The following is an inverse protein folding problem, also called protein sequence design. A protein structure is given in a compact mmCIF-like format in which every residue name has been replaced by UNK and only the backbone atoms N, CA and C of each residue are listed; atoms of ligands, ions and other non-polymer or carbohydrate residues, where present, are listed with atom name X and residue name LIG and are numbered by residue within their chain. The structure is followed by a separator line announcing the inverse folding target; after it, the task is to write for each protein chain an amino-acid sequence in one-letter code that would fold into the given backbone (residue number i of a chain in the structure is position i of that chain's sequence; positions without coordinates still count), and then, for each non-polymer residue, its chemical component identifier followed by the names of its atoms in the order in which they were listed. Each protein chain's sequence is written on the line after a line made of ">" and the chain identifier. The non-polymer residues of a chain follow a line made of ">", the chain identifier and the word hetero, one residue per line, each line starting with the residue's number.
data_IF_591916159167
#
_entry.id   IF_591916159167
#
_cell.length_a   1.000
_cell.length_b   1.000
_cell.length_c   1.000
_cell.angle_alpha   90.00
_cell.angle_beta   90.00
_cell.angle_gamma   90.00
#
_symmetry.space_group_name_H-M   'P 1'
#
loop_
_entity.id
_entity.type
_entity.pdbx_description
1 polymer ?
#
# COMPACT_ATOMS: atom_id res chain seq x y z
N UNK A 1 -22.49 -4.59 6.68
CA UNK A 1 -21.57 -4.35 7.13
C UNK A 1 -20.29 -4.63 6.33
N UNK A 2 -19.31 -3.61 6.04
CA UNK A 2 -18.04 -3.76 4.89
C UNK A 2 -16.96 -4.26 6.58
N UNK A 3 -16.03 -5.65 6.21
CA UNK A 3 -15.74 -5.17 7.32
C UNK A 3 -13.81 -4.92 6.67
N UNK A 4 -12.83 -4.30 7.69
CA UNK A 4 -11.63 -4.32 7.25
C UNK A 4 -11.11 -4.64 6.39
N UNK A 5 -10.13 -4.74 5.50
CA UNK A 5 -9.64 -5.07 3.87
C UNK A 5 -8.17 -5.07 4.46
N UNK A 6 -7.27 -6.22 4.66
CA UNK A 6 -6.07 -5.99 4.72
C UNK A 6 -5.17 -5.53 3.48
N UNK A 7 -5.21 -4.08 3.18
CA UNK A 7 -4.26 -3.87 1.90
C UNK A 7 -2.90 -4.36 1.02
N UNK A 8 -2.21 -5.13 2.22
CA UNK A 8 -0.72 -6.06 2.21
C UNK A 8 -0.12 -5.74 3.20
N UNK A 9 0.85 -5.79 3.11
CA UNK A 9 1.94 -5.31 4.17
C UNK A 9 2.68 -4.25 3.74
N UNK A 10 4.04 -4.15 4.63
CA UNK A 10 5.05 -3.13 4.83
C UNK A 10 5.82 -3.11 5.60
N UNK A 11 7.21 -3.68 4.85
CA UNK A 11 8.46 -3.60 5.66
C UNK A 11 9.88 -2.38 5.50
N UNK A 12 9.61 -1.79 6.90
CA UNK A 12 10.75 -0.49 6.54
C UNK A 12 11.95 -0.72 7.36
N UNK A 13 12.87 -0.05 5.80
CA UNK A 13 14.80 -0.03 6.59
C UNK A 13 15.16 1.33 6.91
N UNK A 14 15.23 1.44 8.36
CA UNK A 14 16.03 2.62 8.32
C UNK A 14 14.37 3.98 7.99
N UNK A 15 14.95 5.01 7.34
CA UNK A 15 14.29 6.19 7.19
C UNK A 15 13.97 6.35 5.52
N UNK A 16 15.00 5.94 4.42
CA UNK A 16 15.13 5.92 3.14
C UNK A 16 14.48 5.00 2.49
N UNK A 17 14.14 3.55 2.70
CA UNK A 17 13.01 2.57 1.88
C UNK A 17 12.55 2.01 2.84
N UNK A 18 11.34 1.81 1.93
CA UNK A 18 10.05 0.93 2.29
C UNK A 18 10.01 -0.08 1.28
N UNK A 19 10.01 -1.17 1.89
CA UNK A 19 9.29 -2.42 0.71
C UNK A 19 7.61 -2.39 1.03
N UNK A 20 6.66 -2.36 -0.11
CA UNK A 20 5.74 -2.62 0.29
C UNK A 20 4.91 -3.59 -0.78
N UNK A 21 3.97 -4.53 -0.15
CA UNK A 21 3.18 -5.63 -0.51
C UNK A 21 1.76 -5.03 -1.41
N UNK A 22 1.11 -5.49 -2.62
CA UNK A 22 -0.63 -5.20 -2.89
C UNK A 22 -0.98 -6.40 -2.56
N UNK A 23 -1.81 -6.64 -1.79
CA UNK A 23 -2.39 -7.91 -1.48
C UNK A 23 -3.27 -8.21 -2.67
N UNK A 24 -3.15 -9.21 -3.41
CA UNK A 24 -4.29 -9.25 -5.00
C UNK A 24 -4.07 -8.92 -6.06
N UNK A 25 -2.60 -7.77 -6.07
CA UNK A 25 -2.14 -7.33 -7.10
C UNK A 25 -1.20 -8.56 -7.91
N UNK A 26 -1.41 -7.96 -9.69
CA UNK A 26 -0.99 -8.61 -10.08
C UNK A 26 0.60 -8.38 -10.85
N UNK A 27 0.85 -8.49 -11.95
CA UNK A 27 2.28 -8.06 -12.52
C UNK A 27 2.08 -6.07 -12.34
N UNK A 28 1.24 -6.03 -13.48
CA UNK A 28 0.81 -4.76 -12.93
C UNK A 28 -0.68 -4.19 -11.59
N UNK A 29 0.15 -4.15 -10.79
CA UNK A 29 -0.57 -3.36 -9.64
C UNK A 29 -1.88 -2.56 -9.73
N UNK A 30 -1.68 -1.38 -10.73
CA UNK A 30 -2.25 -0.50 -10.33
C UNK A 30 -3.65 -0.79 -11.50
N UNK A 31 -3.29 -1.97 -12.52
CA UNK A 31 -4.35 -2.09 -13.29
C UNK A 31 -5.33 -3.06 -12.20
N UNK A 32 -4.80 -3.79 -11.87
CA UNK A 32 -5.68 -5.00 -10.71
C UNK A 32 -5.98 -4.59 -9.58
N UNK A 33 -5.22 -3.44 -9.20
CA UNK A 33 -6.18 -3.40 -7.88
C UNK A 33 -5.82 -1.69 -7.63
N UNK A 34 -6.47 -1.09 -8.60
CA UNK A 34 -6.25 0.97 -8.55
C UNK A 34 -6.38 1.56 -7.65
N UNK A 35 -7.61 0.94 -6.51
CA UNK A 35 -8.16 1.69 -5.14
C UNK A 35 -6.35 1.74 -4.25
N UNK A 36 -6.21 0.09 -3.88
CA UNK A 36 -4.69 0.20 -3.25
C UNK A 36 -3.33 0.64 -3.34
N UNK A 37 -3.07 1.08 -4.99
CA UNK A 37 -2.07 1.62 -5.23
C UNK A 37 -2.19 2.83 -5.44
N UNK A 38 -3.29 3.08 -5.34
CA UNK A 38 -3.22 4.73 -5.62
C UNK A 38 -3.20 5.46 -3.86
N UNK A 39 -3.53 4.88 -3.06
CA UNK A 39 -3.32 4.65 -1.51
C UNK A 39 -1.54 4.60 -1.54
N UNK A 40 -0.66 3.65 -1.60
CA UNK A 40 0.50 3.69 -1.97
C UNK A 40 1.00 4.69 -2.51
N UNK A 41 0.62 4.95 -3.99
CA UNK A 41 1.64 6.31 -4.83
C UNK A 41 1.23 7.36 -3.41
N UNK A 42 0.26 8.17 -3.27
CA UNK A 42 -0.35 9.08 -2.51
C UNK A 42 0.85 9.53 -0.84
N UNK A 43 0.72 8.00 -0.48
CA UNK A 43 1.50 8.51 0.59
C UNK A 43 2.86 8.37 0.41
N UNK A 44 3.38 7.28 -0.28
CA UNK A 44 4.91 7.74 -0.98
C UNK A 44 5.27 9.61 -1.55
N UNK A 45 4.07 10.04 -2.31
CA UNK A 45 4.49 11.27 -2.68
C UNK A 45 4.52 12.25 -1.37
N UNK A 46 3.77 11.89 -0.15
CA UNK A 46 3.65 12.68 0.77
C UNK A 46 4.88 12.49 1.94
N UNK A 47 5.75 11.11 1.73
CA UNK A 47 6.79 11.00 2.64
C UNK A 47 6.07 10.37 3.85
N UNK A 48 4.79 9.69 4.03
CA UNK A 48 4.09 9.28 5.22
C UNK A 48 3.76 7.42 5.04
N UNK A 49 3.71 7.20 6.03
CA UNK A 49 3.87 5.63 6.33
C UNK A 49 2.64 5.13 5.50
N UNK A 50 2.66 4.12 5.30
CA UNK A 50 1.10 3.61 4.65
C UNK A 50 0.47 3.52 6.15
N UNK A 51 -1.29 3.55 6.00
CA UNK A 51 -1.96 3.36 6.82
C UNK A 51 -2.30 1.80 7.18
N UNK A 52 -1.52 1.88 8.79
CA UNK A 52 -1.68 0.80 9.35
C UNK A 52 -3.86 0.03 10.14
N UNK A 53 -4.44 1.34 10.06
CA UNK A 53 -6.11 1.44 9.87
C UNK A 53 -6.50 2.14 9.79
N UNK A 54 -7.92 1.62 9.14
CA UNK A 54 -8.94 2.31 8.08
C UNK A 54 -10.09 2.07 9.15
#
# INVERSE_FOLDING_TARGET
>A
MLRPQVGGWTQVYGNILSFATVRGAAHEAPFSQPERSLVLFKSFLEGSPLPEVF
#
